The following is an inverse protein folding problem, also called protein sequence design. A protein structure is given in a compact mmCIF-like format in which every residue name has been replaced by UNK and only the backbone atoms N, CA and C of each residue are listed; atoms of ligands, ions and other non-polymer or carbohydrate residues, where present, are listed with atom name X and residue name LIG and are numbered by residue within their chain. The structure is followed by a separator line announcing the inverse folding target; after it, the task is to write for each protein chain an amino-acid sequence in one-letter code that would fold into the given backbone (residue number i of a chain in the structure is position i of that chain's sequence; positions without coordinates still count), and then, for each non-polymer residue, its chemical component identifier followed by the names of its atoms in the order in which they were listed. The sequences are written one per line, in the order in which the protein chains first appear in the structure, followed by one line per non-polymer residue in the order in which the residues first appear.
data_IF_815051093008
#
_entry.id   IF_815051093008
#
_cell.length_a   1.000
_cell.length_b   1.000
_cell.length_c   1.000
_cell.angle_alpha   90.00
_cell.angle_beta   90.00
_cell.angle_gamma   90.00
#
_symmetry.space_group_name_H-M   'P 1'
#
loop_
_entity.id
_entity.type
_entity.pdbx_description
1 polymer ?
#
# COMPACT_ATOMS: atom_id res chain seq x y z
N UNK A 1 5.14 -18.95 9.10
CA UNK A 1 4.24 -20.01 8.68
C UNK A 1 3.70 -20.26 7.26
N UNK A 2 2.80 -21.27 6.85
CA UNK A 2 2.89 -21.73 5.58
C UNK A 2 1.26 -22.08 5.71
N UNK A 3 0.32 -21.66 4.60
CA UNK A 3 -1.18 -21.26 4.58
C UNK A 3 -1.61 -22.78 3.51
N UNK A 4 -2.40 -23.00 3.63
CA UNK A 4 -2.96 -24.10 3.17
C UNK A 4 -3.27 -24.30 1.55
N UNK A 5 -2.05 -23.28 0.80
CA UNK A 5 -1.96 -23.49 -0.70
C UNK A 5 0.21 -23.29 -0.93
N UNK A 6 0.28 -23.73 0.85
CA UNK A 6 1.84 -23.71 0.72
C UNK A 6 2.84 -22.26 0.38
N UNK A 7 2.04 -21.12 0.34
CA UNK A 7 2.43 -19.42 0.86
C UNK A 7 3.07 -19.30 1.65
N UNK A 8 4.39 -19.05 1.95
CA UNK A 8 4.67 -18.21 3.19
C UNK A 8 4.36 -16.78 3.58
N UNK A 9 3.73 -17.16 5.07
CA UNK A 9 2.62 -15.74 5.13
C UNK A 9 3.77 -14.80 5.97
N UNK A 10 4.69 -14.39 5.66
CA UNK A 10 5.30 -13.80 6.36
C UNK A 10 5.33 -11.84 6.47
N UNK A 11 4.36 -11.08 5.80
CA UNK A 11 4.07 -9.38 5.44
C UNK A 11 2.76 -9.51 5.99
N UNK A 12 3.03 -8.51 6.76
CA UNK A 12 1.93 -7.50 7.77
C UNK A 12 1.69 -6.42 7.34
N UNK A 13 0.30 -6.12 6.64
CA UNK A 13 -0.04 -5.16 6.44
C UNK A 13 -0.91 -4.15 7.33
N UNK A 14 -0.35 -3.28 7.99
CA UNK A 14 -1.44 -2.68 9.35
C UNK A 14 -1.80 -1.03 8.87
N UNK A 15 -3.53 -1.21 8.99
CA UNK A 15 -3.87 0.01 8.90
C UNK A 15 -3.60 0.66 10.71
N UNK A 16 -2.75 1.78 10.72
CA UNK A 16 -2.72 2.35 12.07
C UNK A 16 -3.98 3.31 12.25
N UNK A 17 -4.83 3.64 11.33
CA UNK A 17 -5.89 4.79 11.56
C UNK A 17 -6.79 4.52 10.12
N UNK A 18 -7.86 5.03 10.26
CA UNK A 18 -8.91 5.21 8.97
C UNK A 18 -9.54 6.51 8.75
N UNK A 19 -8.39 7.37 9.51
CA UNK A 19 -8.13 9.24 9.01
C UNK A 19 -7.28 9.60 8.19
N UNK A 20 -7.57 9.98 7.17
CA UNK A 20 -7.05 10.60 5.99
C UNK A 20 -7.21 12.16 6.20
N UNK A 21 -5.77 12.73 5.68
CA UNK A 21 -5.95 14.38 5.20
C UNK A 21 -6.75 14.56 4.06
N UNK A 22 -6.30 13.55 3.00
CA UNK A 22 -7.00 13.63 1.47
C UNK A 22 -8.50 12.65 1.73
N UNK A 23 -9.18 12.89 0.75
CA UNK A 23 -10.46 12.10 0.78
C UNK A 23 -10.66 12.00 -0.53
N UNK A 24 -9.47 10.88 -1.40
CA UNK A 24 -9.55 10.76 -2.64
C UNK A 24 -10.84 9.91 -3.23
N UNK A 25 -11.12 9.87 -4.22
CA UNK A 25 -12.90 10.00 -4.98
C UNK A 25 -12.75 8.61 -4.83
N UNK A 26 -12.28 7.10 -5.31
CA UNK A 26 -11.83 5.77 -4.87
C UNK A 26 -11.58 5.18 -3.69
N UNK A 27 -11.16 6.05 -3.12
CA UNK A 27 -10.57 5.52 -1.49
C UNK A 27 -11.72 5.75 -0.49
N UNK A 28 -12.21 6.71 -0.25
CA UNK A 28 -13.52 6.89 0.75
C UNK A 28 -14.74 8.08 -0.01
N UNK A 29 -15.85 7.97 0.87
CA UNK A 29 -16.75 9.08 0.79
C UNK A 29 -16.48 10.46 0.48
N UNK A 30 -16.76 12.05 0.61
CA UNK A 30 -15.92 13.18 0.66
C UNK A 30 -16.64 13.28 1.86
N UNK A 31 -17.23 12.96 2.91
CA UNK A 31 -17.45 12.82 3.91
C UNK A 31 -16.53 12.36 4.94
N UNK A 32 -15.79 11.76 4.60
CA UNK A 32 -15.04 10.88 4.74
C UNK A 32 -15.18 9.05 5.52
N UNK A 33 -15.19 8.57 6.34
CA UNK A 33 -15.68 7.33 6.51
C UNK A 33 -16.31 7.63 8.15
N UNK A 34 -16.85 6.97 8.57
CA UNK A 34 -17.75 6.77 9.90
C UNK A 34 -16.44 6.88 11.59
N UNK A 35 -16.58 7.75 12.26
CA UNK A 35 -15.45 7.83 13.31
C UNK A 35 -15.44 6.31 13.89
N UNK A 36 -15.00 5.47 13.76
CA UNK A 36 -14.45 4.26 14.82
C UNK A 36 -14.07 5.01 16.67
N UNK A 37 -15.32 4.24 17.28
CA UNK A 37 -15.25 4.95 18.71
C UNK A 37 -13.71 4.79 19.00
N UNK A 38 -13.37 5.64 20.13
CA UNK A 38 -11.67 5.69 20.50
C UNK A 38 -11.62 4.06 20.99
N UNK A 39 -12.59 3.63 21.97
CA UNK A 39 -12.14 2.46 22.34
C UNK A 39 -11.89 0.93 21.67
N UNK A 40 -12.78 1.59 20.44
CA UNK A 40 -12.53 0.40 19.55
C UNK A 40 -11.18 0.60 18.45
N UNK A 41 -10.28 1.00 18.39
CA UNK A 41 -9.27 1.45 18.24
C UNK A 41 -8.07 1.16 18.93
N UNK A 42 -7.18 -0.13 18.01
CA UNK A 42 -6.05 -0.14 18.71
C UNK A 42 -5.12 0.76 19.41
N UNK A 43 -4.66 0.87 20.17
CA UNK A 43 -3.12 1.61 20.78
C UNK A 43 -1.94 1.40 20.12
N UNK A 44 -0.87 2.12 19.85
CA UNK A 44 0.23 1.97 19.77
C UNK A 44 0.79 0.58 20.25
N UNK A 45 0.54 0.42 21.65
CA UNK A 45 1.24 -0.34 22.17
C UNK A 45 0.86 -1.85 22.19
N UNK A 46 -0.48 -1.79 21.60
CA UNK A 46 -1.58 -3.27 21.20
C UNK A 46 -0.55 -3.09 19.97
N UNK A 47 -0.52 -2.48 19.18
CA UNK A 47 0.15 -2.75 17.45
C UNK A 47 1.50 -3.50 17.88
N UNK A 48 1.91 -2.96 18.89
CA UNK A 48 3.98 -3.26 19.16
C UNK A 48 3.61 -4.63 19.34
N UNK A 49 2.43 -5.27 20.69
CA UNK A 49 2.15 -6.08 21.12
C UNK A 49 2.25 -7.57 19.91
N UNK A 50 1.09 -7.26 19.18
CA UNK A 50 0.53 -7.61 18.18
C UNK A 50 2.17 -8.32 17.51
N UNK A 51 2.78 -7.37 16.43
CA UNK A 51 3.73 -7.48 15.83
C UNK A 51 4.57 -8.56 16.56
N UNK A 52 5.20 -8.00 17.58
CA UNK A 52 5.98 -8.63 18.71
C UNK A 52 5.84 -10.38 18.49
N UNK A 53 4.26 -10.36 18.87
CA UNK A 53 4.11 -12.01 19.28
C UNK A 53 3.76 -12.27 17.60
N UNK A 54 3.77 -11.86 16.31
CA UNK A 54 3.04 -12.29 14.87
C UNK A 54 5.19 -12.58 14.12
N UNK A 55 6.09 -11.55 14.80
CA UNK A 55 7.35 -11.86 14.33
C UNK A 55 8.11 -13.49 14.76
N UNK A 56 7.56 -13.92 15.81
CA UNK A 56 7.95 -15.05 16.61
C UNK A 56 7.23 -16.34 15.68
N UNK A 57 5.93 -15.89 14.91
CA UNK A 57 5.39 -16.67 14.40
C UNK A 57 6.12 -17.04 12.68
N UNK A 58 7.05 -15.87 12.27
CA UNK A 58 7.71 -15.79 11.08
C UNK A 58 7.02 -14.48 10.22
N UNK A 59 6.39 -13.47 10.72
CA UNK A 59 6.21 -12.69 10.42
C UNK A 59 7.24 -11.56 10.51
N UNK A 60 8.19 -11.15 8.95
CA UNK A 60 9.52 -10.62 9.24
C UNK A 60 9.24 -8.87 8.73
N UNK A 61 8.25 -9.08 7.72
CA UNK A 61 8.09 -7.50 7.43
C UNK A 61 6.72 -7.09 7.56
N UNK A 62 6.73 -5.34 8.01
CA UNK A 62 5.90 -5.02 8.37
C UNK A 62 5.81 -3.51 7.51
N UNK A 63 4.56 -3.23 7.19
CA UNK A 63 4.28 -1.75 6.85
C UNK A 63 3.20 -1.09 7.19
N UNK A 64 3.35 -0.03 7.86
CA UNK A 64 2.40 1.01 8.18
C UNK A 64 1.30 1.49 7.27
N UNK A 65 0.55 1.88 7.21
CA UNK A 65 -0.75 2.16 6.35
C UNK A 65 -1.90 2.63 6.94
N UNK A 66 -3.04 2.93 6.19
CA UNK A 66 -4.09 3.43 7.04
C UNK A 66 -5.03 4.23 5.78
N UNK A 67 -6.29 5.19 6.28
CA UNK A 67 -5.93 6.32 5.63
C UNK A 67 -4.83 6.77 5.62
N UNK A 68 -4.32 7.69 6.56
CA UNK A 68 -3.00 8.32 5.84
C UNK A 68 -2.30 8.00 7.30
N UNK A 69 -1.66 7.36 7.64
CA UNK A 69 -0.42 7.23 8.98
C UNK A 69 0.25 8.25 9.39
N UNK A 70 0.53 9.17 8.84
CA UNK A 70 1.26 10.20 9.14
C UNK A 70 -0.08 10.72 10.27
N UNK A 71 -0.63 11.19 9.77
CA UNK A 71 -1.64 11.57 10.74
C UNK A 71 -2.02 11.21 12.20
N UNK A 72 -1.48 10.23 12.17
CA UNK A 72 -1.52 8.88 13.66
C UNK A 72 -0.54 9.66 14.67
N UNK A 73 -0.95 10.17 15.65
CA UNK A 73 0.48 10.78 16.78
C UNK A 73 0.86 9.38 16.98
N UNK A 74 1.99 9.46 17.38
CA UNK A 74 3.16 8.38 17.89
C UNK A 74 3.87 7.41 17.19
N UNK A 75 3.46 7.83 15.52
CA UNK A 75 4.01 6.66 14.34
C UNK A 75 5.21 6.79 14.28
N UNK A 76 6.05 7.42 14.80
CA UNK A 76 7.21 7.09 14.83
C UNK A 76 7.91 6.55 15.98
N UNK A 77 7.45 6.43 17.53
CA UNK A 77 8.27 5.81 18.23
C UNK A 77 7.22 4.23 17.80
N UNK A 78 6.21 4.08 17.12
CA UNK A 78 5.54 2.58 16.73
C UNK A 78 6.73 2.12 15.68
N UNK A 79 7.38 2.61 15.06
CA UNK A 79 8.09 2.70 13.86
C UNK A 79 9.67 2.36 14.66
N UNK A 80 9.72 2.56 15.51
CA UNK A 80 11.37 3.04 16.81
C UNK A 80 10.96 1.22 16.80
N UNK A 81 10.17 0.73 18.25
CA UNK A 81 9.78 -0.15 18.86
C UNK A 81 9.31 -1.32 17.94
N UNK A 82 9.03 -1.27 16.34
CA UNK A 82 8.84 -1.92 15.34
C UNK A 82 10.35 -2.22 14.74
N UNK A 83 11.10 -1.61 14.42
CA UNK A 83 12.54 -2.20 14.04
C UNK A 83 13.27 -2.59 14.82
N UNK A 84 13.26 -2.58 16.42
CA UNK A 84 13.49 -3.27 17.54
C UNK A 84 13.10 -4.65 17.82
N UNK A 85 11.91 -4.71 17.17
CA UNK A 85 11.78 -6.09 17.10
C UNK A 85 12.96 -7.53 16.68
N UNK A 86 13.26 -8.21 17.31
CA UNK A 86 13.89 -9.74 16.53
C UNK A 86 12.57 -10.44 15.88
N UNK A 87 13.27 -10.67 14.75
CA UNK A 87 12.85 -11.09 13.81
C UNK A 87 12.01 -10.43 12.40
N UNK A 88 12.28 -8.74 12.94
CA UNK A 88 11.52 -8.31 11.57
C UNK A 88 13.04 -7.91 11.24
N UNK A 89 12.69 -7.82 9.77
CA UNK A 89 13.88 -7.42 8.51
C UNK A 89 13.35 -6.75 8.42
N UNK A 90 12.66 -6.02 8.02
CA UNK A 90 11.73 -4.03 7.28
C UNK A 90 10.91 -3.71 7.99
N UNK A 91 11.17 -2.55 8.11
CA UNK A 91 9.43 -1.53 8.33
C UNK A 91 9.12 -0.55 7.50
N UNK A 92 8.39 -0.66 6.65
CA UNK A 92 7.82 0.30 5.35
C UNK A 92 6.38 1.28 5.56
N UNK A 93 7.24 2.07 4.85
CA UNK A 93 5.46 3.44 4.73
C UNK A 93 4.87 2.83 3.66
N UNK A 94 3.37 3.49 3.50
CA UNK A 94 2.37 4.17 2.61
C UNK A 94 1.98 5.37 3.13
N UNK A 95 2.20 6.07 1.94
CA UNK A 95 1.54 7.47 2.46
C UNK A 95 1.27 8.30 1.52
N UNK A 96 0.63 9.58 1.74
CA UNK A 96 0.65 10.39 0.03
C UNK A 96 1.71 11.66 0.47
N UNK A 97 2.20 11.60 1.46
CA UNK A 97 3.80 12.29 1.33
C UNK A 97 3.76 13.46 2.07
N UNK A 98 2.28 13.87 1.95
CA UNK A 98 1.97 15.40 2.38
C UNK A 98 2.87 15.85 3.90
N UNK A 99 2.52 15.24 5.00
CA UNK A 99 3.07 15.17 6.09
C UNK A 99 4.47 14.77 6.13
N UNK A 100 4.60 14.25 5.21
CA UNK A 100 5.64 13.28 4.98
C UNK A 100 7.93 14.19 5.46
N UNK A 101 7.79 15.48 5.08
CA UNK A 101 8.69 16.00 4.66
C UNK A 101 8.98 16.45 6.73
N UNK A 102 7.88 16.99 7.21
CA UNK A 102 8.55 17.00 8.59
C UNK A 102 8.29 16.10 9.47
N UNK A 103 8.94 15.11 8.94
CA UNK A 103 8.45 13.68 10.28
C UNK A 103 10.11 12.67 9.08
N UNK A 104 10.52 12.92 8.28
CA UNK A 104 11.28 11.91 7.39
C UNK A 104 12.69 11.75 8.19
N UNK A 105 13.21 12.97 8.82
CA UNK A 105 14.16 12.96 9.76
C UNK A 105 14.09 11.67 11.04
N UNK A 106 13.06 12.02 11.59
CA UNK A 106 12.65 11.12 12.52
C UNK A 106 12.12 9.96 12.35
N UNK A 107 11.62 9.04 11.23
CA UNK A 107 10.99 7.84 10.47
C UNK A 107 12.73 7.84 10.13
N UNK A 108 13.33 8.10 9.80
CA UNK A 108 14.51 7.54 9.44
C UNK A 108 15.59 7.22 10.33
N UNK A 109 15.68 7.62 11.40
CA UNK A 109 16.39 7.03 12.58
C UNK A 109 15.49 6.10 13.91
N UNK A 110 14.04 6.48 13.29
CA UNK A 110 13.35 5.19 14.28
C UNK A 110 13.17 3.95 13.15
N UNK A 111 14.54 4.23 12.37
CA UNK A 111 14.81 2.68 11.30
C UNK A 111 13.47 2.27 10.67
N UNK A 112 12.80 3.55 9.85
CA UNK A 112 11.95 2.83 8.45
C UNK A 112 12.70 2.99 7.47
N UNK A 113 12.61 1.68 6.53
CA UNK A 113 13.89 1.28 5.54
C UNK A 113 13.21 1.54 4.34
N UNK A 114 11.78 1.97 3.92
CA UNK A 114 11.34 2.01 2.74
C UNK A 114 9.82 3.13 2.96
N UNK A 115 9.95 3.66 1.70
CA UNK A 115 8.36 4.45 1.70
C UNK A 115 8.00 4.14 0.38
N UNK A 116 6.67 3.92 0.32
CA UNK A 116 5.92 3.92 -0.62
C UNK A 116 4.96 5.16 -0.98
N UNK A 117 4.88 6.23 -1.58
CA UNK A 117 4.41 7.44 -1.86
C UNK A 117 3.32 6.89 -2.73
N UNK A 118 1.66 7.38 -2.27
CA UNK A 118 0.66 7.29 -3.30
C UNK A 118 0.69 8.42 -4.14
N UNK A 119 0.37 8.39 -5.46
CA UNK A 119 0.62 9.78 -6.25
C UNK A 119 -0.20 9.68 -7.54
N UNK A 120 -1.28 9.51 -7.91
CA UNK A 120 -2.00 8.89 -9.24
C UNK A 120 -1.93 10.39 -10.68
N UNK A 121 -1.27 11.50 -10.42
CA UNK A 121 -1.50 12.18 -11.67
C UNK A 121 -0.22 13.21 -10.98
N UNK A 122 0.15 14.17 -12.06
CA UNK A 122 1.24 15.02 -11.91
C UNK A 122 0.60 16.77 -12.27
N UNK A 123 -0.65 16.41 -12.70
CA UNK A 123 -1.53 17.73 -13.06
C UNK A 123 -1.80 18.35 -12.00
N UNK A 124 -1.95 19.40 -11.81
CA UNK A 124 -2.23 19.84 -10.30
C UNK A 124 -3.94 20.05 -10.29
N UNK A 125 -4.27 20.19 -11.35
CA UNK A 125 -6.22 20.62 -11.57
C UNK A 125 -6.88 18.82 -11.02
N UNK A 126 -6.30 17.91 -12.45
CA UNK A 126 -6.60 16.14 -11.62
C UNK A 126 -6.49 15.98 -10.80
N UNK A 127 -5.13 16.62 -9.95
CA UNK A 127 -4.58 16.28 -8.42
C UNK A 127 -5.77 16.61 -7.22
N UNK A 128 -6.16 18.15 -7.79
CA UNK A 128 -7.48 18.65 -7.00
C UNK A 128 -8.30 17.59 -6.92
N UNK A 129 -8.94 17.44 -8.22
CA UNK A 129 -10.21 16.50 -8.71
C UNK A 129 -9.78 14.71 -7.67
N UNK A 130 -9.31 14.29 -8.00
CA UNK A 130 -9.00 12.99 -7.72
C UNK A 130 -9.10 13.17 -5.91
N UNK A 131 -7.89 14.28 -5.48
CA UNK A 131 -7.77 13.72 -3.82
C UNK A 131 -8.66 14.96 -2.77
N UNK A 132 -9.40 15.94 -3.58
CA UNK A 132 -10.35 16.62 -3.59
C UNK A 132 -10.04 17.93 -2.48
N UNK A 133 -9.10 17.53 -1.64
CA UNK A 133 -8.37 18.71 -0.32
C UNK A 133 -7.01 18.85 -0.62
N UNK A 134 -6.28 17.87 -1.65
CA UNK A 134 -4.56 17.81 -2.27
C UNK A 134 -4.31 19.10 -2.58
N UNK A 135 -2.96 19.82 -2.45
CA UNK A 135 -2.20 20.01 -3.22
C UNK A 135 -0.96 19.21 -4.13
N UNK A 136 -0.94 19.36 -4.62
CA UNK A 136 0.17 18.46 -5.88
C UNK A 136 1.59 18.85 -4.94
N UNK A 137 2.05 20.08 -5.18
CA UNK A 137 3.30 20.52 -4.74
C UNK A 137 3.45 20.04 -3.45
N UNK A 138 2.75 19.57 -2.34
CA UNK A 138 2.87 19.00 -0.87
C UNK A 138 3.41 17.70 -1.01
N UNK A 139 2.79 17.00 -1.96
CA UNK A 139 2.85 15.61 -2.06
C UNK A 139 4.43 15.56 -3.22
N UNK A 140 4.45 16.26 -4.26
CA UNK A 140 6.26 16.62 -4.64
C UNK A 140 7.16 16.87 -3.45
N UNK A 141 7.32 17.53 -2.53
CA UNK A 141 7.87 17.80 -1.71
C UNK A 141 8.49 16.72 -0.52
N UNK A 142 7.20 15.90 -0.59
CA UNK A 142 7.19 14.56 0.30
C UNK A 142 8.42 13.72 -0.49
N UNK A 143 8.22 13.59 -1.90
CA UNK A 143 9.10 12.85 -2.54
C UNK A 143 10.05 12.92 -2.43
N UNK A 144 10.65 14.38 -2.90
CA UNK A 144 11.80 14.81 -2.50
C UNK A 144 12.86 14.96 -1.36
N UNK A 145 11.61 15.02 -0.39
CA UNK A 145 12.25 14.75 0.98
C UNK A 145 12.91 13.49 1.40
N UNK A 146 12.26 12.02 1.06
CA UNK A 146 12.41 10.81 0.37
C UNK A 146 13.32 10.67 0.11
N UNK A 147 14.06 11.35 -0.93
CA UNK A 147 15.62 11.38 -1.75
C UNK A 147 16.30 12.00 -0.94
N UNK A 148 16.20 13.05 -0.40
CA UNK A 148 17.21 13.89 0.62
C UNK A 148 17.77 13.10 1.94
N UNK A 149 16.43 12.07 2.33
CA UNK A 149 16.91 11.41 3.59
C UNK A 149 17.43 10.12 3.37
N UNK A 150 18.19 9.31 2.00
CA UNK A 150 18.21 8.33 1.42
C UNK A 150 17.47 7.49 1.56
N UNK A 151 15.96 7.53 1.81
CA UNK A 151 14.83 6.38 1.78
C UNK A 151 15.43 5.76 0.37
N UNK A 152 15.66 4.13 0.75
CA UNK A 152 15.85 3.30 -1.06
C UNK A 152 15.26 1.84 -0.28
N UNK A 153 14.64 1.74 -1.55
CA UNK A 153 14.00 2.45 -2.86
C UNK A 153 12.53 3.31 -2.49
N UNK A 154 12.56 4.26 -3.25
CA UNK A 154 11.78 5.21 -2.88
C UNK A 154 10.83 4.78 -4.58
N UNK A 155 9.18 4.62 -3.51
CA UNK A 155 8.17 3.82 -4.77
C UNK A 155 6.99 4.75 -5.00
N UNK A 156 6.79 5.49 -6.13
CA UNK A 156 5.37 6.28 -6.30
C UNK A 156 4.91 4.96 -7.13
N UNK A 157 3.53 5.00 -6.31
CA UNK A 157 2.41 4.01 -6.76
C UNK A 157 0.87 5.00 -7.73
N UNK A 158 0.67 4.71 -8.05
CA UNK A 158 -0.08 5.36 -9.08
C UNK A 158 -1.12 4.35 -9.40
N UNK A 159 -2.77 4.79 -8.66
CA UNK A 159 -3.66 3.78 -9.49
C UNK A 159 -4.11 4.62 -10.75
N UNK A 160 -4.34 3.06 -11.48
CA UNK A 160 -4.95 3.82 -12.99
C UNK A 160 -6.14 3.56 -13.26
N UNK A 161 -6.82 4.38 -13.54
CA UNK A 161 -8.07 4.70 -13.70
C UNK A 161 -8.73 4.97 -15.59
N UNK A 162 -9.49 4.35 -16.18
CA UNK A 162 -9.59 4.36 -17.75
C UNK A 162 -10.37 6.26 -17.37
N UNK A 163 -11.19 6.33 -16.78
CA UNK A 163 -11.87 7.71 -17.52
C UNK A 163 -10.86 8.61 -16.71
N UNK A 164 -9.95 8.72 -15.50
CA UNK A 164 -8.80 9.62 -15.11
C UNK A 164 -7.86 9.95 -16.84
N UNK A 165 -7.68 9.06 -17.61
CA UNK A 165 -6.88 9.43 -18.93
C UNK A 165 -5.00 10.06 -18.27
N UNK A 166 -4.87 9.44 -17.55
CA UNK A 166 -3.61 10.40 -16.65
C UNK A 166 -2.16 9.77 -17.33
N UNK A 167 -1.39 10.63 -17.59
CA UNK A 167 -0.45 11.14 -18.49
C UNK A 167 0.57 10.10 -17.89
N UNK A 168 0.45 9.05 -17.88
CA UNK A 168 1.78 7.48 -17.72
C UNK A 168 3.26 7.68 -18.19
N UNK A 169 3.54 8.47 -19.20
CA UNK A 169 4.44 8.40 -19.63
C UNK A 169 5.15 9.69 -18.70
N UNK A 170 4.38 10.64 -18.31
CA UNK A 170 4.94 11.77 -17.43
C UNK A 170 5.76 11.22 -16.33
N UNK A 171 5.28 10.08 -15.29
CA UNK A 171 5.69 9.18 -14.38
C UNK A 171 6.15 8.29 -14.79
N UNK A 172 6.98 7.82 -15.96
CA UNK A 172 7.81 7.00 -16.55
C UNK A 172 9.48 7.97 -16.44
N UNK A 173 8.96 8.98 -17.06
CA UNK A 173 10.09 9.82 -17.62
C UNK A 173 11.04 10.82 -16.41
N UNK A 174 10.09 10.47 -14.67
CA UNK A 174 10.70 10.79 -13.65
C UNK A 174 11.63 9.47 -13.14
N UNK A 175 11.62 8.51 -13.94
CA UNK A 175 12.78 7.26 -13.58
C UNK A 175 13.88 7.26 -14.49
N UNK A 176 13.68 8.46 -15.15
CA UNK A 176 15.30 9.01 -16.32
C UNK A 176 16.03 9.10 -15.39
N UNK A 177 16.07 10.38 -14.46
CA UNK A 177 16.89 10.99 -14.35
C UNK A 177 17.00 11.21 -12.37
N UNK A 178 16.41 10.57 -12.30
CA UNK A 178 15.96 10.15 -10.39
C UNK A 178 16.10 8.63 -9.36
N UNK A 179 16.68 8.15 -9.15
CA UNK A 179 16.28 6.70 -8.55
C UNK A 179 14.89 6.24 -8.13
N UNK A 180 13.65 6.93 -8.72
CA UNK A 180 13.09 6.61 -7.95
C UNK A 180 12.27 5.55 -8.95
N UNK A 181 11.29 4.59 -7.96
CA UNK A 181 10.64 3.48 -8.74
C UNK A 181 8.82 3.77 -8.96
N UNK A 182 8.40 3.89 -9.87
CA UNK A 182 6.99 4.42 -10.47
C UNK A 182 6.38 2.83 -10.45
N UNK A 183 5.29 2.57 -9.97
CA UNK A 183 3.96 1.38 -9.77
C UNK A 183 2.64 1.84 -10.12
N UNK A 184 2.86 1.43 -11.68
CA UNK A 184 0.98 1.66 -12.12
C UNK A 184 0.50 0.38 -11.31
N UNK A 185 -0.88 0.88 -11.08
CA UNK A 185 -1.41 0.05 -10.63
C UNK A 185 -2.96 -0.27 -10.97
N UNK A 186 -3.23 -1.65 -11.34
CA UNK A 186 -4.83 -1.74 -11.86
C UNK A 186 -5.54 -1.07 -10.91
N UNK A 187 -6.39 -0.70 -10.69
CA UNK A 187 -7.65 -0.34 -10.11
C UNK A 187 -8.50 -1.18 -9.53
N UNK A 188 -8.51 -1.73 -8.21
CA UNK A 188 -9.08 -2.25 -7.42
C UNK A 188 -10.61 -2.03 -7.19
N UNK A 189 -11.29 -2.31 -7.79
CA UNK A 189 -12.92 -2.05 -6.83
C UNK A 189 -12.79 -2.47 -5.51
N UNK A 190 -13.38 -1.38 -4.42
CA UNK A 190 -13.12 -2.13 -3.05
C UNK A 190 -14.33 -1.00 -2.70
N UNK A 191 -15.08 -2.02 -1.43
CA UNK A 191 -16.10 -1.02 -0.65
C UNK A 191 -17.11 -1.33 -1.30
N UNK A 192 -18.54 -1.23 -0.36
CA UNK A 192 -19.85 -1.44 -0.36
C UNK A 192 -20.36 -0.80 -1.86
N UNK A 193 -21.19 -1.24 -2.43
CA UNK A 193 -21.74 -0.46 -3.88
C UNK A 193 -21.04 -0.48 -4.68
N UNK A 194 -19.50 -1.22 -4.95
CA UNK A 194 -19.11 -0.79 -6.46
C UNK A 194 -18.92 0.30 -6.66
N UNK A 195 -18.97 1.31 -5.87
CA UNK A 195 -18.95 2.91 -6.07
C UNK A 195 -17.57 3.56 -4.96
N UNK A 196 -16.61 3.15 -5.11
CA UNK A 196 -15.44 3.80 -3.77
C UNK A 196 -15.57 5.04 -3.63
N UNK A 197 -16.73 5.23 -2.06
CA UNK A 197 -16.38 6.45 -2.00
C UNK A 197 -17.71 7.56 -2.60
N UNK A 198 -18.62 7.13 -3.43
CA UNK A 198 -19.41 7.61 -4.42
C UNK A 198 -19.70 7.69 -5.78
N UNK A 199 -17.77 7.52 -6.12
CA UNK A 199 -17.35 7.88 -7.65
C UNK A 199 -18.39 7.05 -8.99
N UNK A 200 -19.13 5.92 -8.11
CA UNK A 200 -19.55 5.10 -9.35
C UNK A 200 -18.77 4.30 -10.10
N UNK A 201 -17.42 4.13 -10.01
CA UNK A 201 -16.44 3.12 -10.62
C UNK A 201 -16.67 1.89 -10.46
N UNK A 202 -16.73 0.90 -11.13
CA UNK A 202 -16.77 -0.44 -11.40
C UNK A 202 -15.65 -0.94 -12.06
N UNK A 203 -15.61 -2.15 -12.19
CA UNK A 203 -14.69 -3.20 -13.33
C UNK A 203 -14.64 -2.87 -14.68
N UNK A 204 -15.26 -1.70 -15.28
CA UNK A 204 -14.89 -0.80 -16.62
C UNK A 204 -13.98 -0.39 -16.79
N UNK A 205 -13.58 0.58 -15.13
CA UNK A 205 -12.67 1.77 -15.09
C UNK A 205 -10.97 0.80 -14.92
N UNK A 206 -11.13 -0.45 -14.97
CA UNK A 206 -9.85 -1.15 -14.69
C UNK A 206 -8.89 -0.94 -16.26
N UNK A 207 -7.66 -0.45 -15.83
CA UNK A 207 -7.04 -0.51 -17.46
C UNK A 207 -5.90 -1.82 -16.98
N UNK A 208 -6.01 -2.88 -18.17
CA UNK A 208 -4.93 -3.86 -17.64
C UNK A 208 -3.45 -3.63 -17.72
N UNK A 209 -2.94 -4.39 -17.16
CA UNK A 209 -0.89 -3.65 -16.60
C UNK A 209 -0.65 -4.40 -18.18
N UNK A 210 -1.30 -4.80 -19.37
CA UNK A 210 -0.46 -5.23 -20.59
C UNK A 210 -0.85 -3.81 -21.26
N UNK A 211 -1.95 -3.20 -21.39
CA UNK A 211 -2.51 -2.17 -21.88
C UNK A 211 -1.96 -0.90 -21.22
N UNK A 212 -1.22 -0.87 -19.97
CA UNK A 212 -0.88 0.58 -19.86
C UNK A 212 0.64 0.42 -20.40
N UNK A 213 1.80 -0.73 -20.23
CA UNK A 213 2.93 -1.05 -20.78
C UNK A 213 2.70 -0.73 -22.10
N UNK A 214 1.35 -1.13 -22.99
CA UNK A 214 1.75 -0.36 -24.49
C UNK A 214 1.71 0.69 -24.51
N UNK A 215 0.47 1.24 -23.53
CA UNK A 215 1.20 2.52 -24.22
C UNK A 215 1.87 3.43 -23.85
N UNK A 216 2.84 3.42 -22.70
CA UNK A 216 4.03 3.92 -22.08
C UNK A 216 5.00 3.80 -23.53
N UNK A 217 5.31 2.40 -24.24
CA UNK A 217 6.05 2.02 -24.81
C UNK A 217 5.80 3.07 -26.33
N UNK A 218 3.81 2.77 -26.50
CA UNK A 218 3.77 4.15 -27.67
C UNK A 218 4.31 4.97 -27.42
N UNK A 219 4.20 5.58 -26.67
CA UNK A 219 4.57 7.48 -26.15
C UNK A 219 5.82 7.59 -26.10
N UNK A 220 6.82 6.50 -25.45
CA UNK A 220 7.62 6.62 -24.88
C UNK A 220 8.75 6.59 -26.88
N UNK A 221 8.43 5.66 -27.68
CA UNK A 221 8.84 5.58 -28.63
C UNK A 221 8.67 6.81 -29.19
N UNK A 222 7.40 7.62 -29.46
CA UNK A 222 7.02 8.88 -30.45
C UNK A 222 8.52 10.25 -29.37
N UNK A 223 8.82 9.88 -28.37
CA UNK A 223 9.15 10.61 -27.76
C UNK A 223 11.06 10.45 -27.87
N UNK A 224 11.05 9.25 -28.68
CA UNK A 224 12.35 9.31 -28.53
C UNK A 224 12.99 8.44 -27.98
N UNK A 225 12.32 8.04 -26.37
CA UNK A 225 12.54 7.36 -25.56
C UNK A 225 13.69 5.95 -25.31
N UNK A 226 13.09 5.43 -26.59
CA UNK A 226 13.11 3.88 -26.84
C UNK A 226 12.02 2.92 -26.07
N UNK A 227 12.36 2.09 -25.86
CA UNK A 227 11.07 1.19 -25.03
C UNK A 227 11.66 0.66 -23.83
N UNK A 228 10.62 0.13 -22.73
CA UNK A 228 10.86 -0.54 -22.01
C UNK A 228 10.95 -1.87 -21.88
N UNK A 229 12.43 -2.42 -21.52
CA UNK A 229 12.91 -3.77 -21.60
C UNK A 229 12.81 -4.41 -19.91
N UNK A 230 12.23 -5.59 -19.79
CA UNK A 230 11.84 -6.55 -18.61
C UNK A 230 13.07 -6.24 -17.97
N UNK A 231 12.81 -6.35 -16.49
CA UNK A 231 13.97 -6.24 -15.38
C UNK A 231 14.03 -7.36 -14.61
N UNK A 232 14.81 -8.10 -15.28
CA UNK A 232 15.56 -9.61 -14.07
C UNK A 232 15.91 -9.84 -13.07
N UNK A 233 17.47 -8.74 -13.40
CA UNK A 233 18.17 -8.71 -11.85
C UNK A 233 18.10 -7.00 -11.30
N UNK A 234 19.19 -7.01 -10.31
CA UNK A 234 18.61 -5.47 -9.85
C UNK A 234 16.83 -4.94 -9.78
N UNK A 235 16.65 -5.74 -9.30
CA UNK A 235 15.00 -5.33 -8.80
C UNK A 235 14.93 -4.33 -7.88
N UNK A 236 14.02 -3.56 -7.69
CA UNK A 236 14.13 -2.53 -6.01
C UNK A 236 13.53 -3.78 -5.11
N UNK A 237 14.39 -3.63 -4.30
CA UNK A 237 14.05 -4.57 -3.13
C UNK A 237 12.60 -4.03 -2.55
N UNK A 238 11.69 -5.57 -2.11
CA UNK A 238 10.54 -5.74 -1.68
C UNK A 238 9.60 -6.95 -1.84
N UNK A 239 8.80 -6.64 -1.28
CA UNK A 239 7.78 -7.80 -0.99
C UNK A 239 6.61 -7.79 -1.40
N UNK A 240 6.26 -6.78 -2.58
CA UNK A 240 5.16 -6.92 -3.53
C UNK A 240 5.50 -7.07 -4.60
N UNK A 241 4.25 -7.53 -5.25
CA UNK A 241 3.85 -8.27 -6.32
C UNK A 241 4.32 -7.82 -7.98
N UNK A 242 4.59 -6.63 -7.78
CA UNK A 242 5.19 -5.91 -9.19
C UNK A 242 6.13 -6.82 -10.02
N UNK A 243 5.96 -6.38 -11.71
CA UNK A 243 6.82 -7.18 -11.97
C UNK A 243 7.29 -5.73 -13.20
N UNK A 244 8.80 -5.64 -13.02
CA UNK A 244 9.50 -4.54 -13.44
C UNK A 244 10.00 -4.16 -14.66
N UNK A 245 9.94 -3.24 -15.12
CA UNK A 245 10.83 -2.48 -16.35
C UNK A 245 11.41 -1.53 -16.29
N UNK A 246 12.13 -0.97 -17.44
CA UNK A 246 13.14 -0.29 -17.38
C UNK A 246 13.06 0.77 -18.84
N UNK A 247 13.12 1.23 -18.79
CA UNK A 247 13.81 2.67 -19.85
C UNK A 247 15.37 2.51 -20.14
N UNK A 248 15.45 2.67 -21.23
CA UNK A 248 16.84 3.05 -21.60
C UNK A 248 17.59 3.85 -20.85
N UNK A 249 18.88 3.36 -20.11
CA UNK A 249 19.71 5.04 -19.81
C UNK A 249 18.94 5.28 -18.28
N UNK A 250 17.34 4.96 -17.26
CA UNK A 250 16.93 5.47 -16.81
C UNK A 250 17.34 5.08 -15.45
N UNK A 251 17.70 6.02 -14.31
CA UNK A 251 18.24 5.39 -12.87
C UNK A 251 17.61 4.39 -12.07
N UNK A 252 15.81 5.05 -12.02
CA UNK A 252 14.84 3.98 -11.98
C UNK A 252 14.56 2.89 -12.13
N UNK A 253 13.37 2.53 -12.02
CA UNK A 253 12.37 1.42 -12.77
C UNK A 253 10.57 1.56 -13.08
N UNK A 254 10.50 0.88 -13.67
CA UNK A 254 8.73 1.20 -13.80
C UNK A 254 8.62 -0.46 -13.83
N UNK A 255 7.09 -0.64 -12.57
CA UNK A 255 6.62 -1.69 -12.17
C UNK A 255 4.97 -1.03 -12.56
N UNK A 256 4.75 -2.95 -12.55
CA UNK A 256 2.89 -2.86 -12.89
C UNK A 256 2.71 -3.64 -11.84
N UNK A 257 1.38 -3.59 -11.49
CA UNK A 257 1.00 -4.40 -10.30
C UNK A 257 -0.78 -4.64 -10.96
N UNK A 258 -0.74 -5.98 -12.05
CA UNK A 258 -1.64 -6.61 -12.61
C UNK A 258 -2.47 -7.44 -11.07
N UNK A 259 -3.26 -6.75 -10.39
CA UNK A 259 -4.32 -6.91 -8.88
C UNK A 259 -5.47 -7.98 -9.55
N UNK A 260 -6.25 -7.20 -11.15
CA UNK A 260 -7.01 -7.87 -11.61
C UNK A 260 -7.28 -8.48 -12.99
N UNK A 261 -6.26 -8.37 -13.93
CA UNK A 261 -6.59 -8.90 -15.47
C UNK A 261 -5.51 -10.23 -14.70
N UNK A 262 -3.81 -10.17 -14.31
CA UNK A 262 -2.93 -11.38 -14.25
C UNK A 262 -2.91 -11.52 -12.65
N UNK A 263 -3.36 -12.05 -11.24
CA UNK A 263 -3.41 -11.33 -9.95
C UNK A 263 -2.75 -12.70 -9.49
N UNK A 264 -1.76 -12.12 -8.90
CA UNK A 264 -0.60 -12.89 -7.97
C UNK A 264 -0.90 -13.63 -6.98
N UNK A 265 -1.80 -14.08 -7.44
CA UNK A 265 -2.51 -15.00 -5.62
C UNK A 265 -1.53 -15.79 -5.38
N UNK A 266 -0.89 -16.38 -5.96
CA UNK A 266 -0.63 -17.81 -5.73
C UNK A 266 1.01 -17.35 -5.21
N UNK A 267 1.10 -16.08 -5.33
CA UNK A 267 2.87 -16.09 -4.45
C UNK A 267 2.32 -15.05 -3.19
N UNK A 268 1.16 -14.39 -3.25
CA UNK A 268 1.08 -13.87 -1.95
C UNK A 268 1.10 -13.91 -0.60
N UNK A 269 1.81 -13.59 -0.16
CA UNK A 269 2.49 -13.77 1.18
C UNK A 269 1.95 -12.71 2.73
N UNK A 270 0.44 -12.09 2.34
CA UNK A 270 -0.15 -10.98 2.67
C UNK A 270 -0.91 -11.15 3.85
N UNK A 271 -0.99 -10.67 5.16
CA UNK A 271 -1.75 -10.27 5.89
C UNK A 271 -2.23 -8.78 5.94
N UNK A 272 -3.54 -8.39 6.63
CA UNK A 272 -4.05 -7.25 6.83
C UNK A 272 -4.22 -6.59 8.38
N UNK A 273 -4.19 -6.13 9.13
CA UNK A 273 -4.56 -5.75 10.21
C UNK A 273 -5.14 -4.12 10.59
N UNK A 274 -6.48 -4.03 10.33
CA UNK A 274 -6.98 -2.93 10.65
C UNK A 274 -7.05 -2.24 11.92
N UNK A 275 -7.30 -1.23 11.82
CA UNK A 275 -7.11 0.12 12.92
C UNK A 275 -7.97 -0.40 13.96
N UNK A 276 -9.31 -1.22 13.63
CA UNK A 276 -9.93 -1.53 14.53
C UNK A 276 -9.46 -3.06 15.55
N UNK A 277 -8.57 -3.66 14.81
CA UNK A 277 -7.82 -4.78 15.34
C UNK A 277 -8.26 -6.12 14.97
N UNK A 278 -9.12 -6.32 13.57
CA UNK A 278 -9.41 -7.04 12.38
C UNK A 278 -8.18 -7.48 12.09
N UNK A 279 -7.96 -9.16 12.22
CA UNK A 279 -7.11 -9.66 11.14
C UNK A 279 -7.51 -10.06 9.93
N UNK A 280 -7.12 -9.86 8.35
CA UNK A 280 -8.03 -10.16 6.99
C UNK A 280 -6.76 -11.10 6.73
N UNK A 281 -7.31 -11.96 6.22
CA UNK A 281 -6.27 -12.86 5.02
C UNK A 281 -6.41 -12.28 3.82
N UNK A 282 -7.01 -11.57 3.33
CA UNK A 282 -7.07 -11.10 2.01
C UNK A 282 -8.09 -9.90 2.05
N UNK A 283 -7.41 -9.10 0.71
CA UNK A 283 -7.99 -7.65 0.72
C UNK A 283 -9.71 -7.59 0.35
N UNK A 284 -9.93 -8.50 -0.42
CA UNK A 284 -11.29 -8.79 -0.89
C UNK A 284 -12.04 -9.59 -0.33
N UNK A 285 -11.46 -10.28 0.85
CA UNK A 285 -12.10 -11.15 1.95
C UNK A 285 -13.07 -10.51 2.82
N UNK A 286 -14.34 -10.54 3.01
CA UNK A 286 -15.07 -10.15 4.11
C UNK A 286 -14.96 -11.08 5.52
N UNK A 287 -14.05 -11.96 5.21
CA UNK A 287 -13.42 -13.09 6.48
C UNK A 287 -12.48 -11.91 7.44
N UNK A 288 -12.83 -11.74 8.67
CA UNK A 288 -12.10 -10.46 10.00
C UNK A 288 -12.28 -11.59 10.90
N UNK A 289 -10.89 -11.75 11.62
CA UNK A 289 -10.40 -12.07 12.81
C UNK A 289 -10.32 -11.15 14.18
N UNK A 290 -11.05 -10.55 15.33
CA UNK A 290 -11.01 -9.69 16.11
C UNK A 290 -9.77 -9.68 16.98
N UNK A 291 -8.90 -9.29 17.09
CA UNK A 291 -7.48 -9.95 17.54
C UNK A 291 -7.75 -8.80 19.13
N UNK A 292 -8.77 -7.95 19.40
CA UNK A 292 -9.05 -6.85 20.13
C UNK A 292 -8.96 -8.22 22.35
N UNK A 293 -10.06 -8.31 22.10
CA UNK A 293 -9.79 -8.99 23.16
C UNK A 293 -8.84 -9.80 23.46
N UNK A 294 -7.76 -10.98 22.55
CA UNK A 294 -6.14 -11.27 22.66
C UNK A 294 -5.47 -10.65 23.24
N UNK A 295 -5.79 -9.68 22.36
CA UNK A 295 -4.54 -8.20 22.91
C UNK A 295 -4.64 -7.43 24.36
N UNK A 296 -5.46 -7.55 24.77
CA UNK A 296 -6.67 -6.93 25.84
C UNK A 296 -5.82 -7.47 27.01
N UNK A 297 -6.76 -8.10 27.24
CA UNK A 297 -7.20 -9.34 28.29
C UNK A 297 -6.58 -10.82 28.18
N UNK A 298 -6.28 -11.64 26.72
CA UNK A 298 -5.64 -12.37 26.43
C UNK A 298 -4.16 -12.56 26.49
N UNK A 299 -3.62 -13.78 26.59
CA UNK A 299 -2.54 -14.10 26.54
C UNK A 299 -1.62 -14.07 24.85
N UNK A 300 -0.56 -14.53 24.62
CA UNK A 300 0.46 -14.48 23.40
C UNK A 300 -0.30 -15.63 22.94
N UNK A 301 -0.36 -16.66 23.26
CA UNK A 301 -1.04 -18.18 22.89
C UNK A 301 -2.33 -17.38 22.02
N UNK A 302 -3.38 -16.85 22.32
CA UNK A 302 -4.82 -16.48 22.38
C UNK A 302 -4.21 -15.16 20.76
N UNK A 303 -3.34 -14.90 20.54
CA UNK A 303 -3.16 -14.31 19.64
C UNK A 303 -2.73 -14.74 18.17
N UNK A 304 -1.63 -15.86 18.56
CA UNK A 304 -1.49 -16.96 17.87
C UNK A 304 -2.55 -18.12 17.23
N UNK A 305 -2.98 -17.85 18.05
CA UNK A 305 -4.27 -18.86 17.54
C UNK A 305 -4.90 -18.19 16.25
N UNK A 306 -5.79 -17.33 16.72
CA UNK A 306 -6.06 -16.33 15.73
C UNK A 306 -5.58 -16.09 14.30
N UNK A 307 -4.52 -15.88 14.67
CA UNK A 307 -3.36 -16.10 13.46
C UNK A 307 -3.36 -16.92 12.61
N UNK A 308 -3.18 -18.07 13.02
CA UNK A 308 -3.21 -19.44 12.38
C UNK A 308 -4.87 -19.90 12.04
N UNK A 309 -5.13 -19.37 12.76
CA UNK A 309 -6.85 -19.54 11.98
C UNK A 309 -6.93 -18.15 10.74
N UNK A 310 -6.90 -17.41 10.98
CA UNK A 310 -6.67 -16.18 9.63
C UNK A 310 -5.74 -17.07 8.27
N UNK A 311 -4.45 -17.75 8.95
CA UNK A 311 -3.75 -17.91 7.62
C UNK A 311 -4.23 -19.34 7.15
N UNK A 312 -4.91 -20.27 7.92
CA UNK A 312 -5.64 -21.19 7.50
C UNK A 312 -7.23 -21.35 6.51
N UNK A 313 -7.50 -19.73 6.13
CA UNK A 313 -8.76 -19.92 5.46
C UNK A 313 -8.47 -18.38 4.53
N UNK A 314 -6.72 -18.29 4.37
CA UNK A 314 -6.43 -17.67 3.40
C UNK A 314 -6.93 -18.11 1.62
N UNK A 315 -7.83 -17.51 1.10
CA UNK A 315 -7.91 -17.81 -0.27
C UNK A 315 -6.99 -18.50 -0.83
N UNK A 316 -7.11 -19.25 -1.67
CA UNK A 316 -6.21 -19.34 -3.13
C UNK A 316 -6.24 -18.48 -3.83
N UNK A 317 -7.28 -17.68 -4.00
CA UNK A 317 -7.36 -16.73 -5.09
C UNK A 317 -8.41 -15.58 -4.76
N UNK A 318 -9.00 -14.42 -5.49
CA UNK A 318 -9.77 -13.59 -5.03
C UNK A 318 -11.14 -14.18 -5.91
N UNK A 319 -11.20 -15.11 -6.03
CA UNK A 319 -12.18 -15.84 -7.20
C UNK A 319 -13.29 -14.58 -7.08
N UNK A 320 -13.31 -13.90 -8.79
CA UNK A 320 -14.08 -13.01 -8.84
C UNK A 320 -15.40 -12.49 -8.08
N UNK A 321 -14.65 -12.17 -6.70
CA UNK A 321 -15.61 -11.38 -5.52
C UNK A 321 -14.52 -10.28 -5.49
N UNK A 322 -14.89 -9.37 -6.07
CA UNK A 322 -14.48 -8.23 -6.50
C UNK A 322 -15.23 -7.12 -5.64
N UNK A 323 -14.38 -6.75 -4.38
CA UNK A 323 -15.22 -5.71 -3.35
C UNK A 323 -14.72 -6.56 -1.77
N UNK A 324 -14.64 -5.54 -0.97
CA UNK A 324 -15.28 -6.47 0.57
C UNK A 324 -16.36 -4.85 0.85
N UNK A 325 -16.89 -5.25 2.06
CA UNK A 325 -17.51 -4.18 2.79
C UNK A 325 -16.70 -3.00 3.31
N UNK A 326 -15.44 -3.31 4.04
CA UNK A 326 -14.72 -2.09 3.83
C UNK A 326 -14.44 -1.11 2.66
N UNK A 327 -14.53 0.25 3.14
CA UNK A 327 -13.73 1.40 2.20
C UNK A 327 -12.06 0.84 2.27
N UNK A 328 -11.07 1.03 1.59
CA UNK A 328 -10.05 1.20 1.13
C UNK A 328 -8.84 1.61 2.29
N UNK A 329 -9.58 2.66 2.93
CA UNK A 329 -8.78 3.57 3.99
C UNK A 329 -8.88 2.68 5.04
N UNK A 330 -9.68 1.78 5.51
CA UNK A 330 -9.77 0.86 6.18
C UNK A 330 -9.39 -0.09 6.52
N UNK A 331 -8.73 -0.67 5.09
CA UNK A 331 -8.28 -1.62 5.26
C UNK A 331 -6.51 -1.47 5.15
N UNK A 332 -6.16 -0.48 4.77
CA UNK A 332 -4.68 0.21 4.03
C UNK A 332 -4.73 -0.69 2.90
N UNK A 333 -4.81 0.99 1.71
CA UNK A 333 -4.49 0.52 0.38
C UNK A 333 -3.18 0.62 0.29
#
# INVERSE_FOLDING_TARGET
MKDSFNRSIDYLRISITDRCNLRCIYCMPEKGVESIPHDSILSLEEFARIIKVLSSAGIKHVRFTGGEPLVRKGLVSLVEQTAAIEGIESVALTTNAILFPSMAKDLKKAGLSRVNISLDTLDEDQYRFITRRGNLHDALRGIQSALEYDFSPVKLNTVVVRSLEQDLLSFAKLTIDQPLHVRFIEYMPVGEGLSCGGCGWGIEEVIPAQEILTTINQNAQKEGLGTLQPLHENKPVGWGPATYYKLPNAQGSIGVISAISNHFCASCNRLRLTSDGKLKPCLFSDVEYDLRKAVRTGSDEDILDIFSQAIATKPEGHQQRIGTKRMMSQVGG
#
